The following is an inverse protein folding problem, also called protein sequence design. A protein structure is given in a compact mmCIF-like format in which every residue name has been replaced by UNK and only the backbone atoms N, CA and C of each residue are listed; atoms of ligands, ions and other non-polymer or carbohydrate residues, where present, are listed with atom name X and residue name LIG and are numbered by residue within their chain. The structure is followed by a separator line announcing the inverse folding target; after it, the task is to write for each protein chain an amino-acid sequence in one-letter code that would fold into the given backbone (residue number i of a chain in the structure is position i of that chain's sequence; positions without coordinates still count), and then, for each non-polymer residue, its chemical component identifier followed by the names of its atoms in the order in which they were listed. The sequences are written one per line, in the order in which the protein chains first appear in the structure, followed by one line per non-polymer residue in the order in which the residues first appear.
data_IF_697297909184
#
_entry.id   IF_697297909184
#
_cell.length_a   1.000
_cell.length_b   1.000
_cell.length_c   1.000
_cell.angle_alpha   90.00
_cell.angle_beta   90.00
_cell.angle_gamma   90.00
#
_symmetry.space_group_name_H-M   'P 1'
#
loop_
_entity.id
_entity.type
_entity.pdbx_description
1 polymer ?
#
# COMPACT_ATOMS: atom_id res chain seq x y z
N UNK A 1 -11.62 -5.84 -10.42
CA UNK A 1 -9.88 -5.80 -10.70
C UNK A 1 -9.74 -6.33 -9.17
N UNK A 2 -8.54 -6.75 -8.92
CA UNK A 2 -8.40 -7.06 -7.65
C UNK A 2 -7.65 -5.85 -7.00
N UNK A 3 -8.18 -5.95 -5.80
CA UNK A 3 -7.19 -4.96 -4.82
C UNK A 3 -5.89 -4.91 -4.46
N UNK A 4 -5.15 -6.46 -4.67
CA UNK A 4 -3.83 -6.34 -4.86
C UNK A 4 -2.87 -5.65 -6.25
N UNK A 5 -3.70 -5.59 -7.22
CA UNK A 5 -3.50 -4.74 -8.74
C UNK A 5 -3.16 -3.70 -8.49
N UNK A 6 -4.46 -2.92 -8.01
CA UNK A 6 -4.17 -1.61 -7.62
C UNK A 6 -3.47 -1.16 -6.51
N UNK A 7 -3.24 -1.69 -5.23
CA UNK A 7 -2.27 -1.19 -4.64
C UNK A 7 -0.92 -1.06 -5.64
N UNK A 8 -0.47 -2.51 -6.04
CA UNK A 8 0.98 -2.90 -6.78
C UNK A 8 0.96 -1.37 -7.40
N UNK A 9 -0.12 -0.77 -8.44
CA UNK A 9 0.10 0.48 -9.56
C UNK A 9 0.21 1.73 -8.30
N UNK A 10 -0.66 1.87 -7.62
CA UNK A 10 0.00 2.88 -6.56
C UNK A 10 1.06 2.79 -6.01
N UNK A 11 2.12 1.25 -5.40
CA UNK A 11 3.47 1.85 -5.14
C UNK A 11 4.13 2.53 -6.63
N UNK A 12 4.27 1.81 -7.73
CA UNK A 12 4.78 1.55 -8.67
C UNK A 12 4.97 3.42 -8.96
N UNK A 13 3.86 3.81 -8.90
CA UNK A 13 3.34 5.57 -9.04
C UNK A 13 4.18 6.42 -7.83
N UNK A 14 4.27 5.90 -6.85
CA UNK A 14 4.49 6.53 -5.81
C UNK A 14 5.63 6.39 -5.57
N UNK A 15 6.45 5.77 -5.70
CA UNK A 15 8.05 5.14 -5.38
C UNK A 15 8.71 4.99 -6.19
N UNK A 16 8.02 5.25 -7.84
CA UNK A 16 8.78 4.77 -9.34
C UNK A 16 10.06 3.50 -9.32
N UNK A 17 9.28 2.61 -8.64
CA UNK A 17 9.60 1.57 -8.83
C UNK A 17 8.94 0.28 -10.20
N UNK A 18 9.71 -0.68 -10.26
CA UNK A 18 9.13 -1.66 -11.29
C UNK A 18 7.95 -2.61 -10.21
N UNK A 19 7.65 -3.07 -11.47
CA UNK A 19 6.11 -3.87 -11.08
C UNK A 19 6.70 -4.84 -10.36
N UNK A 20 7.80 -5.71 -10.99
CA UNK A 20 8.23 -6.59 -10.62
C UNK A 20 8.80 -6.78 -9.75
N UNK A 21 9.42 -5.35 -8.68
CA UNK A 21 10.14 -5.51 -7.57
C UNK A 21 8.70 -5.12 -6.48
N UNK A 22 7.36 -5.01 -7.26
CA UNK A 22 7.00 -5.30 -5.93
C UNK A 22 6.00 -6.35 -5.94
N UNK A 23 6.44 -7.14 -4.55
CA UNK A 23 6.03 -9.18 -4.58
C UNK A 23 5.54 -8.57 -3.03
N UNK A 24 4.51 -9.69 -2.76
CA UNK A 24 4.23 -9.45 -1.63
C UNK A 24 4.95 -9.25 -0.27
N UNK A 25 5.76 -9.89 -0.57
CA UNK A 25 6.35 -9.52 0.71
C UNK A 25 7.75 -8.68 0.89
N UNK A 26 7.46 -8.07 -0.61
CA UNK A 26 8.37 -6.94 -0.34
C UNK A 26 8.27 -6.16 0.96
N UNK A 27 9.41 -5.52 1.66
CA UNK A 27 9.15 -4.26 2.52
C UNK A 27 9.54 -2.98 1.70
N UNK A 28 8.18 -2.04 1.68
CA UNK A 28 8.46 -0.78 1.24
C UNK A 28 9.67 0.09 1.88
N UNK A 29 10.10 0.18 2.81
CA UNK A 29 11.64 0.81 3.46
C UNK A 29 12.62 -0.14 2.92
N UNK A 30 12.75 -1.37 3.08
CA UNK A 30 14.15 -2.05 3.07
C UNK A 30 13.64 -2.56 1.73
N UNK A 31 12.93 -3.06 0.77
CA UNK A 31 13.26 -3.61 -0.63
C UNK A 31 12.57 -2.50 -1.08
N UNK A 32 11.96 -1.53 -1.04
CA UNK A 32 11.34 -0.59 -2.03
C UNK A 32 12.25 0.70 -1.81
N UNK A 33 12.90 1.15 -0.82
CA UNK A 33 13.57 2.08 -0.60
C UNK A 33 12.41 3.74 -0.21
N UNK A 34 11.68 3.05 0.48
CA UNK A 34 10.79 4.37 0.81
C UNK A 34 11.11 4.96 2.46
N UNK A 35 11.29 6.05 2.20
CA UNK A 35 11.60 6.78 3.61
C UNK A 35 10.00 7.04 4.12
N UNK A 36 10.05 8.03 5.29
CA UNK A 36 9.35 7.78 6.40
C UNK A 36 8.07 8.63 5.78
N UNK A 37 8.51 9.94 4.39
CA UNK A 37 7.44 10.59 3.60
C UNK A 37 7.01 9.60 2.56
N UNK A 38 7.70 8.74 2.17
CA UNK A 38 6.98 8.20 0.66
C UNK A 38 6.18 7.08 1.42
N UNK A 39 6.33 6.99 2.77
CA UNK A 39 5.17 5.92 3.62
C UNK A 39 3.72 6.77 3.48
N UNK A 40 4.05 7.71 4.32
CA UNK A 40 2.88 8.95 4.67
C UNK A 40 2.19 8.66 3.31
N UNK A 41 3.17 9.28 2.13
CA UNK A 41 2.31 9.45 0.88
C UNK A 41 1.87 8.03 0.27
N UNK A 42 2.02 7.23 0.57
CA UNK A 42 1.16 5.83 -0.16
C UNK A 42 0.16 5.68 1.07
N UNK A 43 0.09 5.59 1.84
CA UNK A 43 -1.23 5.62 2.78
C UNK A 43 -1.99 6.00 2.78
N UNK A 44 -1.89 7.42 1.76
CA UNK A 44 -2.69 8.75 1.46
C UNK A 44 -3.08 8.35 0.63
N UNK A 45 -2.68 7.86 -0.33
CA UNK A 45 -2.75 7.37 -1.88
C UNK A 45 -3.73 6.07 -1.88
N UNK A 46 -3.56 5.50 -0.38
CA UNK A 46 -4.37 4.05 -0.72
C UNK A 46 -6.06 4.61 0.03
N UNK A 47 -5.38 5.44 0.82
CA UNK A 47 -7.18 5.86 1.26
C UNK A 47 -7.72 7.16 0.66
N UNK A 48 -7.02 7.62 -0.59
CA UNK A 48 -8.05 8.18 -1.16
C UNK A 48 -8.74 7.49 -2.60
N UNK A 49 -7.85 6.58 -2.36
CA UNK A 49 -8.19 5.48 -4.02
C UNK A 49 -9.27 4.54 -3.18
N UNK A 50 -9.62 4.07 -2.28
CA UNK A 50 -10.70 3.43 -1.12
C UNK A 50 -11.02 3.54 -1.33
N UNK A 51 -11.07 4.89 -0.55
CA UNK A 51 -12.42 5.60 0.18
C UNK A 51 -12.18 5.00 1.45
N UNK A 52 -10.86 4.55 2.37
CA UNK A 52 -10.81 4.32 3.92
C UNK A 52 -9.95 5.00 4.30
N UNK A 53 -9.90 4.85 5.91
CA UNK A 53 -9.07 5.66 6.75
C UNK A 53 -8.20 4.79 7.26
N UNK A 54 -6.97 5.17 7.02
CA UNK A 54 -5.93 4.02 7.77
C UNK A 54 -5.48 4.90 8.95
N UNK A 55 -5.51 4.62 9.88
CA UNK A 55 -5.04 5.69 11.13
C UNK A 55 -3.49 5.39 11.32
N UNK A 56 -2.55 6.13 11.96
CA UNK A 56 -1.45 6.10 11.84
C UNK A 56 -0.27 4.63 12.88
N UNK A 57 -1.68 4.62 13.18
CA UNK A 57 -0.96 2.96 14.45
C UNK A 57 -1.09 2.00 13.34
N UNK A 58 -2.41 1.69 12.66
CA UNK A 58 -2.35 0.90 11.61
C UNK A 58 -1.31 1.14 10.47
N UNK A 59 -0.94 2.29 10.06
CA UNK A 59 -0.21 2.75 8.90
C UNK A 59 1.49 2.06 9.66
N UNK A 60 1.53 2.05 10.64
CA UNK A 60 3.14 1.63 11.04
C UNK A 60 3.00 -0.03 11.14
N UNK A 61 1.98 -0.55 11.13
CA UNK A 61 1.30 -2.16 11.07
C UNK A 61 2.48 -2.79 9.80
N UNK A 62 1.56 -1.83 8.90
CA UNK A 62 1.70 -2.13 7.37
C UNK A 62 3.26 -1.84 6.59
N UNK A 63 3.92 -2.68 6.86
CA UNK A 63 5.46 -2.60 6.72
C UNK A 63 5.80 -3.36 4.96
N UNK A 64 4.83 -4.18 4.99
CA UNK A 64 4.93 -4.94 3.27
C UNK A 64 4.14 -5.03 2.56
N UNK A 65 4.36 -5.63 0.93
CA UNK A 65 2.93 -5.11 0.09
C UNK A 65 1.82 -6.12 0.60
N UNK A 66 1.76 -6.95 1.47
CA UNK A 66 1.03 -8.23 1.33
C UNK A 66 0.40 -7.79 2.32
N UNK A 67 0.47 -6.99 3.31
CA UNK A 67 0.10 -6.30 4.75
C UNK A 67 -0.90 -5.18 4.34
N UNK A 68 -0.54 -4.84 3.11
CA UNK A 68 -1.32 -3.01 2.47
C UNK A 68 -2.19 -3.49 1.78
N UNK A 69 -2.29 -4.83 1.20
CA UNK A 69 -3.12 -5.16 0.48
C UNK A 69 -4.29 -6.05 1.79
N UNK A 70 -3.82 -6.88 2.61
CA UNK A 70 -4.62 -7.19 3.76
C UNK A 70 -5.64 -6.27 4.05
N UNK A 71 -4.74 -5.33 4.77
CA UNK A 71 -5.58 -4.45 5.19
C UNK A 71 -6.56 -3.84 4.76
N UNK A 72 -6.50 -3.34 3.60
CA UNK A 72 -7.36 -2.49 2.33
C UNK A 72 -8.55 -3.50 2.39
N UNK A 73 -8.05 -4.41 1.47
CA UNK A 73 -9.43 -5.84 1.55
C UNK A 73 -10.12 -6.14 2.39
N UNK A 74 -9.28 -6.01 3.78
CA UNK A 74 -10.38 -5.98 5.35
C UNK A 74 -11.48 -4.83 5.69
N UNK A 75 -10.64 -3.82 4.74
CA UNK A 75 -11.71 -2.39 4.73
C UNK A 75 -12.15 -1.85 3.92
N UNK A 76 -11.62 -2.26 3.12
CA UNK A 76 -13.31 -1.96 1.68
C UNK A 76 -13.35 -2.65 1.38
N UNK A 77 -14.13 -3.81 1.58
CA UNK A 77 -14.93 -4.61 1.34
C UNK A 77 -16.37 -4.52 0.87
N UNK A 78 -16.63 -3.25 1.23
CA UNK A 78 -17.71 -2.39 1.39
C UNK A 78 -18.54 -2.17 0.29
N UNK A 79 -17.41 -2.77 -0.80
CA UNK A 79 -18.19 -2.24 -2.28
C UNK A 79 -19.12 -3.43 -2.62
N UNK A 80 -19.28 -3.23 -2.58
CA UNK A 80 -20.21 -4.02 -2.79
C UNK A 80 -20.82 -3.92 -2.98
#
# INVERSE_FOLDING_TARGET
MAVADKVKSIIVEQLGVDEEEVTPDASFVEDLGADSLDTVELVMAFEEEFGIEIPDEDAEKITRVKEAVEYIESHAKTKK
#
